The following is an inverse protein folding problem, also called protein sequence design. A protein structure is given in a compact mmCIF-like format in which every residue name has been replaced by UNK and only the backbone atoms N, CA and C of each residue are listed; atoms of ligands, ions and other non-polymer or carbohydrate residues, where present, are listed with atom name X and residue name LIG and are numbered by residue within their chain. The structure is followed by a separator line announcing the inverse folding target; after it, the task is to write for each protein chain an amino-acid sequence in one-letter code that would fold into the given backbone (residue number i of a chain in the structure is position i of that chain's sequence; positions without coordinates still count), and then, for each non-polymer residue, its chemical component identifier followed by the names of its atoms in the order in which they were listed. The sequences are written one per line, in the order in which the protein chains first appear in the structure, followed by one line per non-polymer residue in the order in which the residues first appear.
data_IF_622939869762
#
_entry.id   IF_622939869762
#
_cell.length_a   1.000
_cell.length_b   1.000
_cell.length_c   1.000
_cell.angle_alpha   90.00
_cell.angle_beta   90.00
_cell.angle_gamma   90.00
#
_symmetry.space_group_name_H-M   'P 1'
#
loop_
_entity.id
_entity.type
_entity.pdbx_description
1 polymer ?
#
# COMPACT_ATOMS: atom_id res chain seq x y z
N UNK A 1 5.24 -6.24 0.53
CA UNK A 1 5.21 -4.80 0.78
C UNK A 1 4.97 -4.51 2.25
N UNK A 2 5.75 -3.58 2.79
CA UNK A 2 5.63 -3.20 4.20
C UNK A 2 5.14 -1.77 4.35
N UNK A 3 5.43 -0.94 3.34
CA UNK A 3 5.04 0.47 3.36
C UNK A 3 3.67 0.65 2.69
N UNK A 4 3.35 -0.25 1.77
CA UNK A 4 2.08 -0.19 1.06
C UNK A 4 1.13 -1.29 1.54
N UNK A 5 0.02 -1.45 0.82
CA UNK A 5 -0.97 -2.47 1.18
C UNK A 5 -0.51 -3.86 0.76
N UNK A 6 -1.10 -4.88 1.36
CA UNK A 6 -0.76 -6.26 1.05
C UNK A 6 -0.87 -6.52 -0.45
N UNK A 7 -1.81 -5.84 -1.09
CA UNK A 7 -2.02 -5.99 -2.53
C UNK A 7 -1.16 -5.01 -3.32
N UNK A 8 -1.35 -4.99 -4.63
CA UNK A 8 -0.59 -4.10 -5.49
C UNK A 8 -0.71 -2.65 -5.04
N UNK A 9 0.43 -1.95 -4.97
CA UNK A 9 0.48 -0.55 -4.55
C UNK A 9 -0.15 0.39 -5.57
N UNK A 10 -1.47 0.52 -5.53
CA UNK A 10 -2.19 1.38 -6.45
C UNK A 10 -2.55 2.71 -5.79
N UNK A 11 -3.37 3.50 -6.47
CA UNK A 11 -3.79 4.80 -5.95
C UNK A 11 -4.36 4.66 -4.55
N UNK A 12 -4.97 3.52 -4.26
CA UNK A 12 -5.56 3.26 -2.95
C UNK A 12 -4.62 2.44 -2.08
N UNK A 13 -3.99 3.09 -1.12
CA UNK A 13 -3.07 2.42 -0.21
C UNK A 13 -2.91 3.19 1.10
N UNK A 14 -2.45 2.49 2.14
CA UNK A 14 -2.26 3.09 3.47
C UNK A 14 -1.10 4.08 3.49
N UNK A 15 -1.32 5.22 4.14
CA UNK A 15 -0.29 6.25 4.24
C UNK A 15 0.31 6.31 5.63
N UNK A 16 1.10 5.31 5.98
CA UNK A 16 1.73 5.25 7.29
C UNK A 16 2.67 6.44 7.50
#
# INVERSE_FOLDING_TARGET
LVRYTKKVPQVSTPTL
#
